data_IF_298420526773
#
_entry.id   IF_298420526773
#
_cell.length_a   1.000
_cell.length_b   1.000
_cell.length_c   1.000
_cell.angle_alpha   90.00
_cell.angle_beta   90.00
_cell.angle_gamma   90.00
#
_symmetry.space_group_name_H-M   'P 1'
#
loop_
_entity.id
_entity.type
_entity.pdbx_description
1 polymer ?
#
# COMPACT_ATOMS: atom_id res chain seq x y z
N UNK A 1 -16.91 -0.94 30.56
CA UNK A 1 -15.74 -0.16 30.01
C UNK A 1 -17.07 0.95 28.89
N UNK A 2 -16.06 2.40 28.92
CA UNK A 2 -16.72 3.43 28.71
C UNK A 2 -17.31 3.35 27.13
N UNK A 3 -18.08 3.77 26.35
CA UNK A 3 -18.40 3.59 25.20
C UNK A 3 -17.81 3.97 23.73
N UNK A 4 -16.47 5.25 24.45
CA UNK A 4 -15.82 6.06 23.48
C UNK A 4 -14.64 5.24 23.47
N UNK A 5 -14.25 4.16 24.77
CA UNK A 5 -13.17 3.36 24.66
C UNK A 5 -12.84 2.17 23.45
N UNK A 6 -14.17 2.09 23.37
CA UNK A 6 -14.49 0.64 22.11
C UNK A 6 -14.82 1.00 21.00
N UNK A 7 -14.87 2.28 20.85
CA UNK A 7 -14.65 2.86 19.21
C UNK A 7 -13.00 3.00 19.02
N UNK A 8 -12.76 3.73 19.55
CA UNK A 8 -10.75 4.02 20.06
C UNK A 8 -10.44 2.78 19.43
N UNK A 9 -10.33 1.69 20.20
CA UNK A 9 -10.19 0.09 19.84
C UNK A 9 -10.24 -0.29 18.34
N UNK A 10 -11.49 -0.46 18.21
CA UNK A 10 -12.27 -0.60 17.47
C UNK A 10 -11.57 -0.03 15.93
N UNK A 11 -11.45 1.19 16.31
CA UNK A 11 -10.40 2.14 14.84
C UNK A 11 -9.25 1.74 14.63
N UNK A 12 -8.58 1.35 15.73
CA UNK A 12 -7.00 0.87 15.78
C UNK A 12 -6.93 -0.41 15.14
N UNK A 13 -7.69 -1.17 15.37
CA UNK A 13 -8.12 -2.70 14.89
C UNK A 13 -8.15 -2.81 13.65
N UNK A 14 -9.16 -2.02 13.06
CA UNK A 14 -9.64 -1.89 11.86
C UNK A 14 -8.76 -1.16 10.56
N UNK A 15 -8.19 -0.15 11.33
CA UNK A 15 -7.11 0.77 10.34
C UNK A 15 -6.24 -0.27 9.37
N UNK A 16 -5.93 -1.67 10.04
CA UNK A 16 -4.84 -2.16 9.28
C UNK A 16 -5.47 -2.84 7.91
N UNK A 17 -4.87 -2.50 6.40
CA UNK A 17 -4.94 -3.60 5.65
C UNK A 17 -4.91 -4.99 5.85
N UNK A 18 -3.42 -5.59 6.39
CA UNK A 18 -3.62 -7.37 6.46
C UNK A 18 -4.39 -7.65 7.42
N UNK A 19 -5.19 -6.67 8.13
CA UNK A 19 -6.58 -7.42 9.41
C UNK A 19 -7.32 -7.75 8.88
N UNK A 20 -7.18 -6.84 7.40
CA UNK A 20 -8.99 -7.07 6.50
C UNK A 20 -10.08 -6.91 7.39
N UNK A 21 -10.09 -5.90 8.82
CA UNK A 21 -11.60 -5.70 9.28
C UNK A 21 -11.95 -4.79 9.02
N UNK A 22 -13.23 -4.69 9.28
CA UNK A 22 -14.34 -3.77 8.45
C UNK A 22 -14.67 -2.22 9.32
N UNK A 23 -14.12 -1.14 8.76
CA UNK A 23 -14.43 -0.10 10.06
C UNK A 23 -16.18 0.44 10.07
N UNK A 24 -16.54 0.02 11.56
CA UNK A 24 -18.40 -0.01 11.63
C UNK A 24 -18.49 1.71 12.18
N UNK A 25 -17.67 2.80 12.07
CA UNK A 25 -17.93 3.47 12.34
C UNK A 25 -17.19 5.10 11.70
N UNK A 26 -17.80 6.25 11.19
CA UNK A 26 -17.29 6.93 10.67
C UNK A 26 -15.73 7.48 11.21
N UNK A 27 -15.17 7.89 12.37
CA UNK A 27 -13.84 8.05 12.91
C UNK A 27 -13.03 6.80 12.12
N UNK A 28 -13.53 5.32 12.85
CA UNK A 28 -12.65 4.19 12.21
C UNK A 28 -12.51 4.08 10.67
N UNK A 29 -13.58 4.32 9.86
CA UNK A 29 -13.63 4.66 8.23
C UNK A 29 -12.03 6.05 7.59
N UNK A 30 -12.43 7.27 8.37
CA UNK A 30 -12.00 8.58 8.42
C UNK A 30 -10.11 8.02 8.72
N UNK A 31 -9.97 7.46 9.84
CA UNK A 31 -8.75 6.94 10.41
C UNK A 31 -7.90 5.97 9.28
N UNK A 32 -8.78 4.70 8.59
CA UNK A 32 -8.45 3.55 8.08
C UNK A 32 -8.09 4.43 6.28
N UNK A 33 -9.07 5.44 6.08
CA UNK A 33 -8.59 6.01 5.06
C UNK A 33 -7.40 7.23 5.06
N UNK A 34 -6.95 7.27 6.36
CA UNK A 34 -5.58 8.17 5.91
C UNK A 34 -4.39 7.58 6.32
N UNK A 35 -4.62 6.89 6.90
CA UNK A 35 -3.49 5.54 7.51
C UNK A 35 -3.05 4.68 5.95
N UNK A 36 -3.72 4.52 4.88
CA UNK A 36 -3.78 3.96 3.42
C UNK A 36 -3.37 5.13 2.74
N UNK A 37 -4.09 5.99 2.84
CA UNK A 37 -3.31 7.42 1.99
C UNK A 37 -2.02 7.62 2.32
N UNK A 38 -1.65 7.52 3.57
CA UNK A 38 -0.25 7.49 4.19
C UNK A 38 1.12 6.16 3.26
N UNK A 39 0.45 5.31 3.32
CA UNK A 39 0.85 4.08 2.50
C UNK A 39 0.85 4.24 1.02
N UNK A 40 0.60 5.31 0.11
CA UNK A 40 0.54 5.76 -0.92
C UNK A 40 0.99 6.66 -1.47
N UNK A 41 1.44 6.84 -2.76
CA UNK A 41 2.07 8.13 -3.58
C UNK A 41 3.49 7.66 -3.14
N UNK A 42 4.00 9.32 -3.60
CA UNK A 42 5.69 9.24 -3.66
C UNK A 42 6.34 8.93 -2.12
N UNK A 43 5.63 9.12 -1.38
CA UNK A 43 5.58 8.79 0.28
C UNK A 43 5.70 7.40 0.32
N UNK A 44 5.09 6.61 -0.01
CA UNK A 44 4.61 5.38 -0.07
C UNK A 44 5.75 4.45 -0.64
N UNK A 45 6.51 5.23 -2.11
CA UNK A 45 7.29 4.50 -3.01
C UNK A 45 8.55 4.26 -1.97
N UNK A 46 8.88 5.91 -1.34
CA UNK A 46 10.24 5.69 -0.43
C UNK A 46 10.13 4.85 0.78
N UNK A 47 8.80 4.68 1.28
CA UNK A 47 8.40 3.84 2.72
C UNK A 47 9.10 2.40 2.09
N UNK A 48 8.59 2.19 0.79
CA UNK A 48 8.70 0.56 0.63
C UNK A 48 10.19 0.44 0.49
N UNK A 49 11.00 1.51 -0.05
CA UNK A 49 12.49 1.21 -0.37
C UNK A 49 12.97 0.75 1.06
N UNK A 50 12.77 2.11 1.93
CA UNK A 50 13.62 2.29 2.77
C UNK A 50 13.56 0.92 4.06
N UNK A 51 11.91 0.88 4.02
CA UNK A 51 11.60 -0.74 4.81
C UNK A 51 12.25 -1.54 4.36
N UNK A 52 12.34 -1.77 2.84
CA UNK A 52 12.80 -3.36 2.31
C UNK A 52 14.33 -3.11 2.42
N UNK A 53 14.97 -2.12 2.28
CA UNK A 53 16.48 -1.91 2.70
C UNK A 53 16.80 -2.40 3.55
N UNK A 54 16.27 -1.90 5.19
CA UNK A 54 15.98 -2.22 6.48
C UNK A 54 15.37 -3.89 6.48
N UNK A 55 14.89 -4.50 5.81
CA UNK A 55 14.67 -5.74 6.13
C UNK A 55 15.26 -6.78 4.82
N UNK A 56 16.67 -6.13 4.42
CA UNK A 56 17.68 -6.99 3.71
C UNK A 56 16.39 -6.96 1.92
N UNK A 57 15.77 -6.81 1.66
CA UNK A 57 15.21 -7.30 0.76
C UNK A 57 15.75 -6.28 -0.23
N UNK A 58 16.06 -7.28 -1.86
CA UNK A 58 16.59 -6.87 -3.54
C UNK A 58 15.47 -5.50 -3.82
N UNK A 59 15.69 -4.77 -4.36
CA UNK A 59 15.08 -3.70 -5.05
C UNK A 59 13.65 -4.43 -6.14
N UNK A 60 14.25 -5.35 -7.03
CA UNK A 60 13.29 -5.85 -7.82
C UNK A 60 14.05 -7.72 -8.41
N UNK A 61 13.82 -8.64 -8.72
CA UNK A 61 14.83 -9.88 -9.20
C UNK A 61 15.57 -9.13 -10.50
N UNK A 62 16.37 -9.33 -11.10
CA UNK A 62 16.99 -9.32 -11.93
C UNK A 62 17.19 -9.87 -13.36
N UNK A 63 16.78 -11.56 -13.13
CA UNK A 63 16.04 -12.19 -13.63
C UNK A 63 14.66 -12.25 -14.28
N UNK A 64 13.63 -11.98 -13.35
CA UNK A 64 12.31 -11.70 -13.62
C UNK A 64 11.78 -10.46 -13.08
N UNK A 65 11.65 -9.49 -12.84
CA UNK A 65 11.32 -8.28 -12.77
C UNK A 65 9.97 -8.42 -12.15
N UNK A 66 9.17 -8.61 -13.17
CA UNK A 66 7.85 -8.84 -13.45
C UNK A 66 6.87 -10.17 -13.17
N UNK A 67 8.02 -10.98 -12.64
CA UNK A 67 7.48 -12.20 -11.97
C UNK A 67 6.79 -12.78 -13.22
N UNK A 68 7.02 -13.16 -14.19
CA UNK A 68 6.27 -14.12 -15.20
C UNK A 68 6.46 -15.26 -15.13
N UNK A 69 7.41 -15.82 -14.10
CA UNK A 69 7.85 -17.02 -13.86
C UNK A 69 7.99 -17.76 -12.33
N UNK A 70 6.94 -16.64 -11.75
CA UNK A 70 7.17 -16.63 -10.69
C UNK A 70 5.75 -16.10 -9.71
N UNK A 71 5.57 -16.65 -8.40
CA UNK A 71 4.54 -15.45 -8.11
C UNK A 71 5.14 -14.36 -7.45
N UNK A 72 4.70 -13.67 -7.15
CA UNK A 72 4.89 -12.17 -6.18
C UNK A 72 5.48 -12.36 -4.58
N UNK A 73 6.54 -12.11 -4.31
CA UNK A 73 7.26 -12.31 -3.36
C UNK A 73 7.92 -10.95 -2.79
N UNK A 74 7.07 -10.43 -2.06
CA UNK A 74 7.10 -9.29 -1.41
C UNK A 74 8.23 -9.14 -0.19
N UNK A 75 8.30 -10.15 -0.01
CA UNK A 75 9.31 -10.16 1.32
C UNK A 75 10.73 -10.71 1.00
N UNK A 76 11.15 -10.78 -0.65
CA UNK A 76 12.49 -11.03 -0.98
C UNK A 76 12.13 -9.75 -2.09
N UNK A 77 11.94 -9.00 -2.82
CA UNK A 77 11.93 -8.39 -3.55
C UNK A 77 10.82 -6.77 -3.41
N UNK A 78 10.90 -5.52 -3.73
CA UNK A 78 10.10 -4.40 -3.34
C UNK A 78 9.43 -3.86 -4.48
N UNK A 79 9.89 -4.46 -5.52
CA UNK A 79 8.81 -4.11 -6.63
C UNK A 79 7.37 -5.31 -6.32
N UNK A 80 8.23 -5.83 -6.61
CA UNK A 80 6.49 -7.09 -6.07
C UNK A 80 5.71 -6.59 -4.85
N UNK A 81 6.26 -5.85 -4.13
CA UNK A 81 5.17 -5.17 -2.50
C UNK A 81 4.27 -4.33 -3.53
N UNK A 82 4.33 -3.45 -4.92
CA UNK A 82 3.61 -2.66 -5.75
C UNK A 82 2.22 -3.52 -6.10
N UNK A 83 2.57 -4.71 -6.72
CA UNK A 83 1.65 -6.08 -7.17
C UNK A 83 0.74 -6.51 -6.02
N UNK A 84 1.92 -6.96 -5.19
CA UNK A 84 1.00 -7.39 -4.01
C UNK A 84 -0.20 -6.89 -3.01
N UNK A 85 0.40 -5.41 -2.63
CA UNK A 85 -0.07 -4.80 -1.83
C UNK A 85 -0.62 -2.74 -2.73
N UNK A 86 0.06 -2.16 -2.93
CA UNK A 86 0.35 -1.37 -3.01
C UNK A 86 -0.83 -0.44 -3.70
N UNK A 87 -0.98 -1.04 -5.40
CA UNK A 87 -1.71 -1.15 -6.22
C UNK A 87 -3.56 -1.75 -6.17
N UNK A 88 -3.66 -2.25 -4.27
CA UNK A 88 -4.50 -2.55 -4.34
C UNK A 88 -5.44 -1.93 -3.06
N UNK A 89 -4.96 -0.72 -2.84
CA UNK A 89 -5.12 -0.17 -1.67
C UNK A 89 -6.15 0.55 -2.18
N UNK A 90 -5.74 1.20 -3.21
CA UNK A 90 -7.04 2.44 -3.84
C UNK A 90 -8.64 1.99 -3.73
N UNK A 91 -8.51 0.73 -3.98
CA UNK A 91 -10.05 -0.22 -3.91
C UNK A 91 -10.51 -0.04 -2.46
N UNK A 92 -10.25 -0.20 -1.82
CA UNK A 92 -10.56 0.01 -0.25
C UNK A 92 -11.42 1.11 0.43
N UNK A 93 -10.96 2.33 0.21
CA UNK A 93 -11.43 3.43 0.40
C UNK A 93 -12.63 3.37 1.02
N UNK A 94 -12.75 3.93 2.20
CA UNK A 94 -14.59 3.95 2.66
C UNK A 94 -15.02 5.33 2.47
N UNK A 95 -14.14 6.48 2.22
CA UNK A 95 -15.15 7.62 2.28
C UNK A 95 -14.68 8.74 0.52
N UNK A 96 -15.67 9.26 0.12
CA UNK A 96 -15.34 9.83 -1.00
C UNK A 96 -14.29 10.47 -1.47
N UNK A 97 -13.62 11.32 -0.15
CA UNK A 97 -12.81 12.01 -0.28
C UNK A 97 -11.14 11.27 -0.42
N UNK A 98 -11.21 10.45 0.11
CA UNK A 98 -10.36 8.94 0.34
C UNK A 98 -10.28 8.77 -0.83
N UNK A 99 -11.39 8.02 -1.43
CA UNK A 99 -11.32 7.39 -3.00
C UNK A 99 -10.60 8.30 -3.84
N UNK A 100 -10.89 9.79 -3.92
CA UNK A 100 -10.53 10.87 -4.77
C UNK A 100 -9.10 10.93 -4.40
N UNK A 101 -8.18 11.15 -3.37
CA UNK A 101 -7.08 11.57 -3.04
C UNK A 101 -6.37 9.54 -3.66
N UNK A 102 -7.15 8.77 -3.15
CA UNK A 102 -6.45 7.79 -3.23
C UNK A 102 -5.92 7.00 -4.64
N UNK A 103 -7.18 7.41 -5.81
CA UNK A 103 -6.80 7.27 -7.45
C UNK A 103 -5.43 8.76 -7.89
N UNK A 104 -5.27 9.81 -7.19
CA UNK A 104 -4.45 10.75 -7.71
C UNK A 104 -2.94 10.01 -6.99
N UNK A 105 -3.07 9.39 -5.96
CA UNK A 105 -1.56 8.88 -5.46
C UNK A 105 -1.46 7.66 -6.14
N UNK A 106 -2.60 6.89 -6.70
CA UNK A 106 -2.89 5.27 -7.39
C UNK A 106 -1.47 5.88 -8.83
N UNK A 107 -2.44 6.69 -9.37
CA UNK A 107 -1.60 6.77 -10.51
C UNK A 107 -0.29 7.54 -10.30
N UNK A 108 -0.22 7.93 -9.81
CA UNK A 108 1.71 8.52 -9.51
C UNK A 108 2.39 6.88 -8.93
N UNK A 109 2.33 6.28 -8.46
CA UNK A 109 2.41 5.01 -8.17
C UNK A 109 2.80 4.12 -9.37
N UNK A 110 1.84 4.17 -10.33
CA UNK A 110 1.84 3.49 -11.27
C UNK A 110 3.18 4.15 -12.15
N UNK A 111 2.90 5.75 -12.28
CA UNK A 111 3.76 6.31 -13.40
C UNK A 111 5.25 5.80 -12.83
N UNK A 112 5.38 5.70 -11.13
CA UNK A 112 6.92 5.51 -10.57
C UNK A 112 7.54 4.16 -11.36
N UNK A 113 6.28 2.94 -10.93
CA UNK A 113 6.82 1.90 -11.73
C UNK A 113 7.23 1.52 -12.67
N UNK A 114 6.38 2.41 -13.90
CA UNK A 114 6.41 2.09 -15.17
C UNK A 114 7.86 2.66 -15.50
N UNK A 115 7.98 4.11 -14.97
CA UNK A 115 9.59 4.87 -15.02
C UNK A 115 10.35 3.87 -14.98
N UNK A 116 10.60 3.01 -13.50
CA UNK A 116 11.31 2.26 -12.87
C UNK A 116 11.86 0.87 -13.85
N UNK A 117 10.23 0.88 -14.37
CA UNK A 117 10.61 -0.71 -15.49
C UNK A 117 11.19 -0.05 -16.64
N UNK A 118 11.30 1.24 -17.05
CA UNK A 118 11.60 1.27 -18.66
C UNK A 118 13.04 1.58 -18.05
N UNK A 119 13.82 2.00 -16.51
CA UNK A 119 15.38 2.16 -16.42
C UNK A 119 15.84 1.09 -16.64
N UNK A 120 15.40 0.00 -15.89
CA UNK A 120 15.53 -1.43 -15.96
C UNK A 120 15.67 -2.29 -17.39
N UNK A 121 14.61 -1.53 -18.24
CA UNK A 121 15.09 -2.45 -19.48
C UNK A 121 13.88 -3.23 -20.03
N UNK A 122 12.46 -2.56 -19.20
CA UNK A 122 11.28 -4.13 -19.40
C UNK A 122 10.35 -2.64 -19.79
N UNK A 123 10.42 -1.73 -20.56
CA UNK A 123 8.84 -1.11 -20.82
C UNK A 123 9.15 -0.94 -22.35
#
# INVERSE_FOLDING_TARGET
MSTKINTVAHAIEAHSFSASIAPNSLEAKIMQDADRLDALGMVGVARVFYVGGRLGRALYDPQDPEANQRDYDDKRFCLDHFQTKLLHLADGFQTATGQRLAQIRHDRLKGFLDLFKEEIGIG
#
